data_IF_569261452529
#
_entry.id   IF_569261452529
#
_cell.length_a   1.000
_cell.length_b   1.000
_cell.length_c   1.000
_cell.angle_alpha   90.00
_cell.angle_beta   90.00
_cell.angle_gamma   90.00
#
_symmetry.space_group_name_H-M   'P 1'
#
loop_
_entity.id
_entity.type
_entity.pdbx_description
1 polymer ?
#
# COMPACT_ATOMS: atom_id res chain seq x y z
N UNK A 1 -16.88 -2.60 -15.07
CA UNK A 1 -16.45 -1.47 -14.90
C UNK A 1 -16.85 -0.30 -15.99
N UNK A 2 -18.38 0.46 -15.95
CA UNK A 2 -18.15 1.44 -16.13
C UNK A 2 -16.95 2.63 -16.54
N UNK A 3 -16.03 2.64 -17.19
CA UNK A 3 -15.84 4.03 -17.74
C UNK A 3 -16.77 4.98 -18.48
N UNK A 4 -16.64 6.23 -18.53
CA UNK A 4 -17.21 7.08 -19.24
C UNK A 4 -17.03 6.91 -21.33
N UNK A 5 -16.73 5.55 -21.60
CA UNK A 5 -15.69 5.12 -22.70
C UNK A 5 -16.76 4.30 -23.73
N UNK A 6 -16.96 4.35 -24.93
CA UNK A 6 -17.60 3.55 -25.69
C UNK A 6 -18.98 3.67 -25.29
N UNK A 7 -19.56 4.49 -24.79
CA UNK A 7 -21.42 4.89 -24.65
C UNK A 7 -21.57 5.52 -26.11
N UNK A 8 -22.61 4.39 -26.40
CA UNK A 8 -23.39 4.63 -27.95
C UNK A 8 -24.81 5.42 -27.41
N UNK A 9 -25.27 5.53 -28.80
CA UNK A 9 -26.40 6.41 -28.36
C UNK A 9 -27.76 5.76 -27.89
N UNK A 10 -28.25 6.03 -27.07
CA UNK A 10 -29.68 5.10 -26.13
C UNK A 10 -28.92 4.62 -24.98
N UNK A 11 -28.01 5.08 -23.97
CA UNK A 11 -27.91 4.78 -22.65
C UNK A 11 -28.00 6.59 -21.93
N UNK A 12 -28.87 6.20 -20.96
CA UNK A 12 -29.12 7.92 -19.67
C UNK A 12 -28.20 7.68 -18.85
N UNK A 13 -27.31 6.23 -18.20
CA UNK A 13 -26.83 6.56 -16.82
C UNK A 13 -26.13 5.70 -17.14
N UNK A 14 -24.41 5.53 -16.32
CA UNK A 14 -23.27 5.28 -16.06
C UNK A 14 -22.90 4.77 -14.72
N UNK A 15 -22.99 3.70 -14.40
CA UNK A 15 -22.24 3.33 -12.92
C UNK A 15 -21.00 3.41 -12.14
N UNK A 16 -19.68 4.54 -12.09
CA UNK A 16 -18.46 4.41 -12.07
C UNK A 16 -18.07 3.51 -10.40
N UNK A 17 -17.39 2.53 -10.77
CA UNK A 17 -17.49 1.44 -9.69
C UNK A 17 -16.03 2.15 -9.03
N UNK A 18 -14.74 1.50 -9.36
CA UNK A 18 -13.33 1.50 -8.92
C UNK A 18 -12.57 2.72 -9.44
N UNK A 19 -13.29 3.37 -10.64
CA UNK A 19 -12.74 4.66 -11.62
C UNK A 19 -12.95 5.84 -10.52
N UNK A 20 -14.33 6.29 -9.64
CA UNK A 20 -13.94 6.94 -8.56
C UNK A 20 -13.21 6.88 -7.83
N UNK A 21 -12.56 5.44 -7.69
CA UNK A 21 -11.02 5.62 -6.48
C UNK A 21 -9.53 5.75 -7.38
N UNK A 22 -10.15 6.42 -8.61
CA UNK A 22 -8.91 6.48 -9.52
C UNK A 22 -8.06 5.59 -10.13
N UNK A 23 -8.54 4.42 -9.47
CA UNK A 23 -7.91 3.38 -10.52
C UNK A 23 -8.88 2.83 -12.01
N UNK A 24 -7.87 2.83 -12.97
CA UNK A 24 -7.62 2.00 -14.03
C UNK A 24 -9.03 0.35 -13.90
N UNK A 25 -9.39 -0.01 -14.58
CA UNK A 25 -9.81 -1.39 -15.14
C UNK A 25 -8.54 -2.16 -16.17
N UNK A 26 -7.63 -2.96 -15.81
CA UNK A 26 -6.81 -3.51 -16.47
C UNK A 26 -7.39 -3.56 -18.45
N UNK A 27 -8.59 -3.53 -18.51
CA UNK A 27 -9.67 -3.91 -19.84
C UNK A 27 -9.55 -2.49 -20.84
N UNK A 28 -8.94 -1.42 -20.01
CA UNK A 28 -9.20 -0.15 -20.93
C UNK A 28 -7.65 0.29 -21.19
N UNK A 29 -7.57 1.04 -22.08
CA UNK A 29 -6.27 1.94 -22.21
C UNK A 29 -6.27 2.83 -21.59
N UNK A 30 -4.78 2.92 -21.37
CA UNK A 30 -4.33 3.98 -19.98
C UNK A 30 -4.61 5.21 -20.58
N UNK A 31 -6.06 5.51 -19.50
CA UNK A 31 -6.38 7.29 -19.38
C UNK A 31 -5.33 7.79 -18.33
N UNK A 32 -4.86 9.22 -18.87
CA UNK A 32 -3.71 9.50 -17.75
C UNK A 32 -4.31 10.09 -17.13
N UNK A 33 -5.96 10.22 -16.52
CA UNK A 33 -6.79 11.20 -15.77
C UNK A 33 -6.90 10.86 -14.35
N UNK A 34 -6.86 9.00 -14.49
CA UNK A 34 -7.63 9.08 -13.62
C UNK A 34 -6.18 8.76 -12.45
N UNK A 35 -6.51 10.05 -11.11
CA UNK A 35 -5.26 9.95 -9.67
C UNK A 35 -5.79 9.00 -9.03
N UNK A 36 -5.10 7.78 -8.20
CA UNK A 36 -5.68 7.66 -6.46
C UNK A 36 -5.92 8.47 -5.64
N UNK A 37 -7.16 8.28 -5.14
CA UNK A 37 -7.53 9.35 -4.11
C UNK A 37 -7.60 9.10 -2.30
N UNK A 38 -6.83 8.11 -2.26
CA UNK A 38 -6.55 7.31 -0.81
C UNK A 38 -4.89 7.18 -0.84
N UNK A 39 -4.33 7.33 0.37
CA UNK A 39 -3.07 6.60 0.66
C UNK A 39 -3.64 5.70 1.99
N UNK A 40 -2.50 4.71 2.07
CA UNK A 40 -2.35 4.01 3.32
C UNK A 40 -1.12 4.81 3.95
N UNK A 41 -1.45 4.84 5.23
CA UNK A 41 0.21 5.18 5.98
C UNK A 41 0.36 4.60 7.38
N UNK A 42 1.27 4.64 8.02
CA UNK A 42 1.62 4.37 9.72
C UNK A 42 3.21 4.44 10.10
N UNK A 43 3.96 4.62 10.95
CA UNK A 43 5.22 4.94 11.04
C UNK A 43 5.47 3.75 11.55
N UNK A 44 7.24 4.08 11.65
CA UNK A 44 8.27 2.96 12.74
C UNK A 44 7.98 3.24 14.11
N UNK A 45 7.32 2.64 14.70
CA UNK A 45 7.30 2.62 16.43
C UNK A 45 8.38 1.86 17.26
N UNK A 46 9.26 1.29 16.74
CA UNK A 46 10.54 0.58 16.84
C UNK A 46 11.41 0.04 16.19
N UNK A 47 12.74 -0.15 15.80
CA UNK A 47 13.82 -1.26 15.01
C UNK A 47 15.05 -1.99 16.05
N UNK A 48 15.16 -2.57 15.41
CA UNK A 48 16.85 -3.50 16.38
C UNK A 48 17.36 -3.99 15.12
N UNK A 49 19.03 -3.73 15.44
CA UNK A 49 19.77 -4.49 14.63
C UNK A 49 20.13 -5.90 14.61
N UNK A 50 19.91 -6.53 14.24
CA UNK A 50 19.68 -8.21 13.86
C UNK A 50 21.45 -8.90 13.52
N UNK A 51 21.82 -9.97 13.77
CA UNK A 51 22.87 -10.51 12.86
C UNK A 51 21.96 -11.43 12.17
N UNK A 52 22.87 -11.49 10.61
CA UNK A 52 22.13 -12.91 9.96
C UNK A 52 22.09 -14.02 10.45
N UNK A 53 21.01 -14.57 9.52
CA UNK A 53 20.40 -16.15 9.78
C UNK A 53 19.22 -15.44 10.91
N UNK A 54 18.98 -14.79 11.73
CA UNK A 54 17.81 -13.88 12.78
C UNK A 54 16.58 -14.58 11.81
N UNK A 55 15.65 -15.37 12.73
CA UNK A 55 14.40 -15.21 12.11
C UNK A 55 13.22 -14.41 12.41
N UNK A 56 12.54 -13.83 11.47
CA UNK A 56 11.23 -12.36 11.89
C UNK A 56 9.71 -13.01 11.53
N UNK A 57 8.98 -12.70 12.67
CA UNK A 57 7.53 -13.06 12.35
C UNK A 57 7.45 -14.41 12.28
N UNK A 58 6.44 -14.65 12.30
CA UNK A 58 5.58 -15.75 12.71
C UNK A 58 6.25 -16.99 11.87
N UNK A 59 6.68 -18.24 12.56
CA UNK A 59 7.60 -19.32 12.23
C UNK A 59 8.80 -18.87 11.77
N UNK A 60 8.98 -17.75 11.97
CA UNK A 60 10.66 -17.11 11.35
C UNK A 60 10.56 -17.84 10.22
N UNK A 61 9.08 -17.26 8.81
CA UNK A 61 9.25 -17.55 7.82
C UNK A 61 10.59 -16.75 6.86
N UNK A 62 10.87 -15.28 7.22
CA UNK A 62 11.83 -14.67 6.69
C UNK A 62 13.20 -14.96 7.60
N UNK A 63 14.13 -15.38 7.38
CA UNK A 63 15.89 -14.95 7.81
C UNK A 63 16.62 -14.21 7.27
N UNK A 64 17.27 -13.08 8.47
CA UNK A 64 17.80 -11.89 7.64
C UNK A 64 19.19 -12.60 6.77
N UNK A 65 19.41 -12.58 5.71
CA UNK A 65 20.30 -12.55 4.73
C UNK A 65 21.84 -12.28 5.35
N UNK A 66 22.29 -11.19 5.69
CA UNK A 66 23.05 -10.44 6.12
C UNK A 66 22.43 -9.58 7.72
N UNK A 67 23.62 -9.12 8.44
CA UNK A 67 23.60 -8.22 9.66
C UNK A 67 22.72 -7.12 8.98
N UNK A 68 21.43 -7.09 9.37
CA UNK A 68 20.56 -6.09 8.87
C UNK A 68 19.68 -5.09 10.31
N UNK A 69 19.01 -4.17 9.96
CA UNK A 69 18.26 -3.45 10.90
C UNK A 69 16.67 -3.72 10.65
N UNK A 70 15.78 -4.39 11.42
CA UNK A 70 14.44 -4.91 11.47
C UNK A 70 13.47 -3.41 12.19
N UNK A 71 12.69 -2.73 11.28
CA UNK A 71 11.49 -1.90 12.21
C UNK A 71 10.17 -2.57 11.91
N UNK A 72 9.47 -2.19 13.01
CA UNK A 72 7.91 -3.07 13.78
C UNK A 72 7.01 -1.32 12.89
N UNK A 73 6.00 -1.73 12.65
CA UNK A 73 5.30 -1.19 11.77
C UNK A 73 3.81 -1.31 12.55
N UNK A 74 2.69 -0.57 13.17
CA UNK A 74 1.72 -0.61 13.56
C UNK A 74 0.38 -1.04 12.58
N UNK A 75 0.76 -1.48 11.64
CA UNK A 75 -0.29 -1.71 10.93
C UNK A 75 -0.31 -3.45 10.54
N UNK A 76 -1.47 -4.14 10.40
CA UNK A 76 -1.47 -5.47 10.20
C UNK A 76 -2.53 -5.94 9.46
N UNK A 77 -3.21 -7.57 9.38
CA UNK A 77 -4.36 -7.98 8.63
C UNK A 77 -5.38 -7.01 9.23
N UNK A 78 -5.48 -7.32 10.65
CA UNK A 78 -6.68 -6.31 10.70
C UNK A 78 -7.19 -5.07 10.86
N UNK A 79 -5.78 -4.34 10.16
CA UNK A 79 -6.19 -2.69 9.35
C UNK A 79 -5.75 -2.82 8.14
N UNK A 80 -6.53 -4.19 7.04
CA UNK A 80 -6.35 -4.33 5.68
C UNK A 80 -4.88 -4.58 5.02
N UNK A 81 -3.84 -4.55 5.71
CA UNK A 81 -2.64 -5.79 4.82
C UNK A 81 -3.30 -7.04 4.73
N UNK A 82 -3.31 -7.62 3.53
CA UNK A 82 -3.28 -9.10 3.33
C UNK A 82 -1.87 -10.07 3.88
N UNK A 83 -2.66 -11.17 5.24
CA UNK A 83 -1.44 -11.51 5.45
C UNK A 83 -0.58 -12.35 4.53
N UNK A 84 -0.82 -12.79 3.63
CA UNK A 84 -0.01 -13.26 2.55
C UNK A 84 1.04 -12.55 2.36
N UNK A 85 1.10 -11.06 2.11
CA UNK A 85 1.77 -10.17 1.32
C UNK A 85 3.67 -10.39 2.09
N UNK A 86 3.29 -11.07 3.66
CA UNK A 86 4.88 -10.76 4.08
C UNK A 86 5.70 -12.04 3.82
N UNK A 87 5.40 -12.98 3.07
CA UNK A 87 5.94 -13.62 2.10
C UNK A 87 6.36 -13.83 0.68
N UNK A 88 5.79 -12.69 -0.06
CA UNK A 88 5.51 -12.23 -1.67
C UNK A 88 6.86 -11.76 -1.82
N UNK A 89 7.66 -11.79 -3.03
CA UNK A 89 8.73 -11.54 -3.32
C UNK A 89 8.26 -10.00 -4.04
N UNK A 90 8.77 -8.86 -3.80
CA UNK A 90 8.34 -7.63 -4.24
C UNK A 90 7.40 -6.77 -3.01
N UNK A 91 6.86 -7.70 -2.10
CA UNK A 91 6.04 -7.10 -1.10
C UNK A 91 7.11 -6.01 -0.23
N UNK A 92 6.60 -4.80 -0.17
CA UNK A 92 7.46 -3.58 0.30
C UNK A 92 6.40 -2.32 0.55
N UNK A 93 7.16 -1.64 1.80
CA UNK A 93 6.39 -0.05 2.17
C UNK A 93 7.59 1.16 1.18
N UNK A 94 7.11 1.95 1.35
CA UNK A 94 8.04 3.18 1.29
C UNK A 94 8.52 3.95 2.49
N UNK A 95 10.00 4.53 2.62
CA UNK A 95 10.19 4.79 4.26
C UNK A 95 11.25 6.14 3.23
N UNK A 96 11.26 7.13 3.65
CA UNK A 96 12.06 8.02 2.85
C UNK A 96 12.53 8.20 1.32
N UNK A 97 11.36 7.77 0.12
CA UNK A 97 11.60 7.91 -0.38
C UNK A 97 11.79 6.33 -1.11
N UNK A 98 12.62 5.46 -0.27
CA UNK A 98 13.14 3.84 -1.03
C UNK A 98 11.95 2.93 -0.86
N UNK A 99 11.81 1.93 -1.42
CA UNK A 99 10.87 1.00 -1.43
C UNK A 99 12.25 0.00 -0.16
N UNK A 100 11.17 0.06 0.75
CA UNK A 100 11.18 -1.21 2.07
C UNK A 100 10.77 -2.37 2.25
N UNK A 101 11.35 -3.67 1.73
CA UNK A 101 11.24 -4.90 1.53
C UNK A 101 10.39 -5.55 2.85
N UNK A 102 9.07 -6.25 2.66
CA UNK A 102 8.77 -6.95 3.84
C UNK A 102 9.69 -7.93 4.69
N UNK A 103 9.77 -8.23 6.23
CA UNK A 103 10.31 -9.05 6.79
C UNK A 103 9.52 -9.62 7.33
N UNK A 104 8.98 -11.12 6.55
CA UNK A 104 8.10 -11.84 7.25
C UNK A 104 6.63 -11.99 7.34
N UNK A 105 5.92 -12.48 7.94
CA UNK A 105 4.32 -12.73 7.99
C UNK A 105 3.89 -11.40 8.60
N UNK A 106 2.56 -11.33 8.17
CA UNK A 106 2.07 -9.85 9.01
C UNK A 106 1.24 -10.30 9.58
N UNK A 107 1.45 -9.84 10.74
CA UNK A 107 0.54 -10.35 12.24
C UNK A 107 -0.40 -9.58 12.24
N UNK A 108 -1.57 -9.95 13.15
CA UNK A 108 -2.98 -9.10 13.48
C UNK A 108 -2.87 -7.34 12.86
N UNK A 109 -1.55 -7.16 14.08
CA UNK A 109 -1.44 -5.70 14.18
C UNK A 109 -0.33 -5.15 13.86
N UNK A 110 0.80 -5.68 13.50
CA UNK A 110 1.99 -5.61 13.00
C UNK A 110 2.36 -5.89 11.85
N UNK A 111 3.50 -4.98 11.24
CA UNK A 111 4.43 -5.20 10.21
C UNK A 111 5.66 -5.01 10.68
N UNK A 112 6.90 -6.47 10.22
CA UNK A 112 8.05 -6.29 9.92
C UNK A 112 8.55 -5.53 8.58
N UNK A 113 9.54 -4.85 8.53
CA UNK A 113 10.59 -4.08 7.34
C UNK A 113 11.47 -4.56 7.71
N UNK A 114 12.15 -4.47 6.52
CA UNK A 114 13.33 -4.47 6.42
C UNK A 114 14.65 -3.41 5.75
N UNK A 115 15.11 -2.27 6.83
CA UNK A 115 15.59 -1.38 6.41
C UNK A 115 16.91 -1.33 6.51
N UNK A 116 17.72 -2.05 6.46
CA UNK A 116 18.95 -2.05 6.82
C UNK A 116 19.94 -1.48 5.62
N UNK A 117 18.82 -1.07 4.00
CA UNK A 117 19.70 -0.66 3.24
C UNK A 117 19.29 0.98 3.21
N UNK A 118 18.10 1.38 4.23
CA UNK A 118 17.69 2.83 4.54
C UNK A 118 18.53 3.33 5.35
N UNK A 119 19.76 4.12 5.08
CA UNK A 119 20.20 4.77 6.64
C UNK A 119 18.99 5.98 7.09
N UNK A 120 19.48 6.15 8.31
CA UNK A 120 18.60 7.10 9.11
C UNK A 120 16.88 6.57 9.81
N UNK A 121 16.73 5.89 9.12
CA UNK A 121 15.37 5.71 9.76
C UNK A 121 15.02 5.64 10.95
N UNK A 122 14.34 6.15 11.50
CA UNK A 122 14.43 6.45 13.26
C UNK A 122 12.96 6.04 13.44
N UNK A 123 12.21 6.51 14.90
CA UNK A 123 10.89 5.95 15.53
C UNK A 123 10.02 6.88 15.11
N UNK A 124 9.07 7.27 14.49
CA UNK A 124 7.61 8.27 13.95
C UNK A 124 8.48 8.23 12.72
N UNK A 125 9.55 8.15 11.76
CA UNK A 125 9.51 7.91 10.29
C UNK A 125 8.04 7.33 10.02
N UNK A 126 7.86 8.02 8.85
CA UNK A 126 6.37 7.80 8.33
C UNK A 126 6.34 6.83 7.26
N UNK A 127 5.65 5.47 7.18
CA UNK A 127 5.70 4.61 6.47
C UNK A 127 4.72 4.58 5.45
N UNK A 128 4.66 4.73 3.69
CA UNK A 128 3.60 4.25 3.11
C UNK A 128 3.43 3.09 2.87
N UNK A 129 2.29 2.52 3.25
CA UNK A 129 1.85 1.19 2.48
C UNK A 129 0.77 1.14 0.91
N UNK A 130 0.42 2.11 1.06
CA UNK A 130 -0.39 2.44 -0.44
C UNK A 130 -0.27 4.62 -0.88
N UNK A 131 0.26 4.47 -2.03
CA UNK A 131 0.42 5.92 -2.15
C UNK A 131 2.01 6.24 -2.60
N UNK A 132 2.30 7.32 -3.08
CA UNK A 132 3.54 8.17 -3.22
C UNK A 132 4.19 8.87 -2.42
N UNK A 133 5.79 8.67 -2.42
CA UNK A 133 6.85 9.45 -2.10
C UNK A 133 7.64 9.83 -2.76
N UNK A 134 8.10 10.73 -2.64
CA UNK A 134 8.76 11.34 -4.11
C UNK A 134 8.51 10.46 -5.77
N UNK A 135 9.84 10.24 -5.88
CA UNK A 135 9.02 9.09 -7.75
C UNK A 135 8.46 7.65 -7.19
N UNK A 136 8.78 7.07 -6.21
CA UNK A 136 8.04 5.59 -5.79
C UNK A 136 6.57 5.95 -5.58
N UNK A 137 5.99 4.63 -5.83
CA UNK A 137 4.10 4.76 -5.48
C UNK A 137 4.37 3.25 -5.04
N UNK A 138 3.54 3.11 -4.34
CA UNK A 138 3.13 1.64 -4.29
C UNK A 138 1.64 2.12 -4.21
N UNK A 139 1.29 1.46 -5.49
CA UNK A 139 -0.57 1.47 -5.58
C UNK A 139 -1.03 0.25 -5.07
N UNK A 140 -2.50 0.29 -4.92
CA UNK A 140 -3.67 -0.85 -4.40
C UNK A 140 -3.19 -1.67 -5.64
N UNK A 141 -3.28 -1.36 -6.89
CA UNK A 141 -3.02 -2.56 -8.05
C UNK A 141 -2.04 -3.22 -7.85
N UNK A 142 -0.97 -2.50 -7.50
CA UNK A 142 0.23 -3.29 -7.68
C UNK A 142 0.46 -4.93 -6.23
N UNK A 143 -0.03 -4.22 -4.89
CA UNK A 143 -0.48 -4.90 -3.77
C UNK A 143 -1.48 -6.34 -3.82
N UNK A 144 -2.38 -5.65 -4.99
CA UNK A 144 -3.68 -6.63 -4.91
C UNK A 144 -2.95 -7.68 -6.02
N UNK A 145 -2.13 -7.15 -7.07
CA UNK A 145 -1.31 -8.50 -7.57
C UNK A 145 -0.15 -9.17 -6.71
N UNK A 146 0.15 -9.02 -5.47
CA UNK A 146 1.07 -9.35 -5.20
C UNK A 146 -0.08 -10.50 -4.48
N UNK A 147 -1.00 -9.97 -3.36
CA UNK A 147 -2.07 -10.64 -2.75
C UNK A 147 -2.63 -11.70 -3.61
N UNK A 148 -2.53 -11.70 -4.62
CA UNK A 148 -3.66 -12.51 -6.07
C UNK A 148 -4.67 -12.22 -5.38
N UNK A 149 -5.56 -11.16 -5.21
CA UNK A 149 -6.58 -10.36 -5.28
C UNK A 149 -7.00 -9.32 -6.03
N UNK A 150 -7.92 -8.57 -6.35
CA UNK A 150 -8.30 -7.55 -6.46
C UNK A 150 -8.55 -6.16 -5.58
N UNK A 151 -8.08 -4.87 -6.80
CA UNK A 151 -7.70 -3.57 -5.92
C UNK A 151 -9.24 -3.54 -5.07
N UNK A 152 -10.03 -3.73 -5.42
CA UNK A 152 -11.60 -3.83 -4.50
C UNK A 152 -11.02 -3.84 -3.64
N UNK A 153 -10.35 -5.64 -3.12
CA UNK A 153 -10.49 -6.35 -1.97
C UNK A 153 -9.63 -5.90 -1.39
N UNK A 154 -8.06 -5.11 -1.79
CA UNK A 154 -7.54 -4.24 -0.89
C UNK A 154 -7.91 -3.02 0.00
N UNK A 155 -9.01 -2.22 -0.98
CA UNK A 155 -9.30 -1.29 -0.60
C UNK A 155 -10.54 -1.31 0.55
N UNK A 156 -11.30 -2.15 -0.19
CA UNK A 156 -12.18 -2.63 1.34
C UNK A 156 -12.26 -3.43 2.49
N UNK A 157 -10.95 -3.77 2.11
CA UNK A 157 -10.01 -4.43 3.33
C UNK A 157 -9.50 -3.54 4.63
N UNK A 158 -9.32 -2.13 4.20
CA UNK A 158 -8.80 -1.59 4.93
C UNK A 158 -10.12 -0.84 6.28
N UNK A 159 -10.15 -1.83 6.76
CA UNK A 159 -11.41 -1.92 8.10
C UNK A 159 -11.44 -0.52 9.33
N UNK A 160 -12.16 -1.10 10.10
CA UNK A 160 -12.79 1.10 11.06
C UNK A 160 -11.47 0.98 11.71
N UNK A 161 -10.69 -0.07 12.07
CA UNK A 161 -9.83 0.50 13.43
C UNK A 161 -8.72 1.31 12.41
N UNK A 162 -8.57 1.27 11.06
CA UNK A 162 -8.21 2.91 10.40
C UNK A 162 -8.59 4.41 10.33
N UNK A 163 -7.79 5.00 10.91
CA UNK A 163 -8.35 6.34 11.11
C UNK A 163 -8.20 6.48 9.16
N UNK A 164 -9.38 7.37 9.17
CA UNK A 164 -9.40 8.01 7.49
C UNK A 164 -9.53 9.55 7.78
N UNK A 165 -9.27 10.51 7.41
CA UNK A 165 -8.57 11.80 7.20
C UNK A 165 -8.96 12.35 5.38
N UNK A 166 -9.63 12.88 5.62
CA UNK A 166 -10.12 14.35 4.22
C UNK A 166 -9.39 14.32 3.92
N UNK A 167 -8.83 14.55 2.86
CA UNK A 167 -7.93 15.91 2.05
C UNK A 167 -8.37 16.84 1.62
N UNK A 168 -9.05 17.85 2.42
CA UNK A 168 -9.82 19.27 2.27
C UNK A 168 -8.43 19.98 0.63
N UNK A 169 -8.87 19.78 -0.76
CA UNK A 169 -8.47 20.32 -1.59
C UNK A 169 -9.41 21.15 -1.73
N UNK A 170 -9.21 22.61 -1.86
CA UNK A 170 -9.82 24.04 -2.32
C UNK A 170 -10.40 23.43 -3.96
N UNK A 171 -11.35 23.03 -4.32
CA UNK A 171 -11.96 23.17 -5.17
C UNK A 171 -11.66 24.29 -6.18
N UNK A 172 -10.44 24.52 -6.91
CA UNK A 172 -10.64 25.83 -7.90
C UNK A 172 -12.14 25.79 -8.97
N UNK A 173 -13.10 26.68 -9.23
CA UNK A 173 -14.18 26.55 -9.37
C UNK A 173 -14.12 26.33 -11.04
N UNK A 174 -14.48 25.13 -11.46
CA UNK A 174 -14.60 24.96 -13.07
C UNK A 174 -14.85 25.90 -13.57
N UNK A 175 -14.44 26.36 -15.10
CA UNK A 175 -14.15 27.63 -15.42
C UNK A 175 -15.92 27.16 -16.36
N UNK A 176 -16.76 28.38 -16.67
CA UNK A 176 -18.10 28.52 -17.11
C UNK A 176 -18.06 28.07 -18.30
#
# INVERSE_FOLDING_TARGET
CALFSGLGLGFDAVRPGIAAYGILPPEFPASRELKPVLSLRSQVIFYKDVPAGTPVGYEGAWRASKATRIATVPVGYNDGIPWRLGLEKGACALIRGKRVPFAGRVSMDYLCLDIGDVPGVLVGDPVTLIGKEGDQEISAVEMARLAGTTPYEILCGIGKRVRRVALQKRMEPLHP
#
